data_IF_971531683137
#
_entry.id   IF_971531683137
#
_cell.length_a   1.000
_cell.length_b   1.000
_cell.length_c   1.000
_cell.angle_alpha   90.00
_cell.angle_beta   90.00
_cell.angle_gamma   90.00
#
_symmetry.space_group_name_H-M   'P 1'
#
loop_
_entity.id
_entity.type
_entity.pdbx_description
1 polymer ?
#
# COMPACT_ATOMS: atom_id res chain seq x y z
N UNK A 1 -17.17 8.20 27.30
CA UNK A 1 -15.90 8.51 27.25
C UNK A 1 -15.39 7.83 26.62
N UNK A 2 -15.48 6.20 26.59
CA UNK A 2 -15.35 5.02 25.82
C UNK A 2 -15.16 5.03 23.94
N UNK A 3 -16.31 5.70 23.52
CA UNK A 3 -16.53 6.26 22.41
C UNK A 3 -15.60 6.94 21.37
N UNK A 4 -15.27 8.02 22.29
CA UNK A 4 -14.60 9.33 21.97
C UNK A 4 -13.32 8.58 21.82
N UNK A 5 -12.57 7.82 22.58
CA UNK A 5 -11.14 7.32 22.57
C UNK A 5 -11.03 6.52 21.60
N UNK A 6 -11.91 5.77 21.34
CA UNK A 6 -11.88 4.64 20.26
C UNK A 6 -12.11 5.51 18.33
N UNK A 7 -12.69 6.32 18.90
CA UNK A 7 -12.47 7.70 17.85
C UNK A 7 -11.37 8.28 17.43
N UNK A 8 -10.42 8.28 18.71
CA UNK A 8 -9.05 9.01 18.83
C UNK A 8 -8.39 8.12 18.25
N UNK A 9 -8.37 6.96 18.61
CA UNK A 9 -7.33 5.59 18.41
C UNK A 9 -7.69 5.75 16.87
N UNK A 10 -8.54 5.62 16.39
CA UNK A 10 -8.97 5.38 15.34
C UNK A 10 -8.09 6.33 13.76
N UNK A 11 -8.47 7.61 14.55
CA UNK A 11 -8.07 8.73 13.57
C UNK A 11 -6.42 8.65 13.57
N UNK A 12 -5.87 8.70 14.74
CA UNK A 12 -4.77 8.85 15.18
C UNK A 12 -3.94 7.24 14.32
N UNK A 13 -4.50 6.15 14.65
CA UNK A 13 -4.15 5.06 13.42
C UNK A 13 -4.28 5.72 12.06
N UNK A 14 -5.31 6.18 11.69
CA UNK A 14 -5.30 6.69 10.20
C UNK A 14 -4.30 7.85 9.57
N UNK A 15 -3.79 9.02 10.75
CA UNK A 15 -2.60 9.21 10.63
C UNK A 15 -1.21 9.08 10.92
N UNK A 16 -1.40 8.12 11.02
CA UNK A 16 0.59 7.24 11.39
C UNK A 16 0.46 6.25 10.02
N UNK A 17 -0.96 5.42 9.22
CA UNK A 17 -0.89 5.10 7.90
C UNK A 17 -0.13 6.11 7.05
N UNK A 18 -1.17 7.13 7.01
CA UNK A 18 -1.03 8.35 6.42
C UNK A 18 0.43 8.70 6.25
N UNK A 19 0.90 9.38 7.20
CA UNK A 19 2.46 9.87 7.48
C UNK A 19 3.30 8.56 6.81
N UNK A 20 3.24 7.52 7.26
CA UNK A 20 4.13 6.16 6.88
C UNK A 20 3.52 5.66 5.46
N UNK A 21 2.75 6.16 4.61
CA UNK A 21 2.70 5.82 3.37
C UNK A 21 3.68 5.65 2.77
N UNK A 22 4.87 6.85 2.65
CA UNK A 22 5.99 6.56 2.03
C UNK A 22 7.40 6.11 2.77
N UNK A 23 6.85 5.89 3.75
CA UNK A 23 7.64 4.46 5.00
C UNK A 23 7.09 3.70 4.41
N UNK A 24 6.09 3.21 4.50
CA UNK A 24 5.71 1.49 3.74
C UNK A 24 6.11 1.61 2.56
N UNK A 25 6.07 2.46 1.27
CA UNK A 25 6.13 2.28 -0.03
C UNK A 25 7.48 1.80 0.02
N UNK A 26 8.49 2.94 0.98
CA UNK A 26 10.04 2.64 0.93
C UNK A 26 10.03 1.37 1.45
N UNK A 27 9.99 0.76 3.03
CA UNK A 27 9.92 -0.77 3.27
C UNK A 27 9.91 -1.79 2.72
N UNK A 28 8.37 -1.76 1.33
CA UNK A 28 8.19 -2.65 0.58
C UNK A 28 8.82 -2.11 -0.77
N UNK A 29 9.29 -1.67 -1.28
CA UNK A 29 10.09 -1.34 -2.23
C UNK A 29 11.59 -1.56 -1.61
N UNK A 30 12.26 -1.49 -0.79
CA UNK A 30 13.41 -2.06 -0.53
C UNK A 30 13.61 -3.13 0.37
N UNK A 31 12.47 -4.10 0.38
CA UNK A 31 12.89 -5.35 1.05
C UNK A 31 12.30 -6.20 -0.15
N UNK A 32 13.63 -7.19 -0.60
CA UNK A 32 13.38 -7.54 -1.72
C UNK A 32 11.74 -8.83 -1.82
N UNK A 33 11.51 -9.57 -0.38
CA UNK A 33 10.66 -10.17 -0.18
C UNK A 33 9.19 -9.35 -0.12
N UNK A 34 9.21 -7.95 0.59
CA UNK A 34 8.47 -7.03 -0.28
C UNK A 34 7.81 -6.88 -1.23
N UNK A 35 9.10 -6.31 -1.95
CA UNK A 35 8.74 -6.09 -3.51
C UNK A 35 8.28 -7.26 -4.26
N UNK A 36 8.75 -8.43 -3.65
CA UNK A 36 8.02 -9.95 -4.38
C UNK A 36 6.76 -10.15 -4.32
N UNK A 37 6.01 -9.81 -3.00
CA UNK A 37 4.60 -9.65 -2.52
C UNK A 37 4.04 -8.56 -3.37
N UNK A 38 4.53 -7.33 -3.46
CA UNK A 38 4.06 -5.86 -4.26
C UNK A 38 3.39 -6.69 -5.63
N UNK A 39 4.60 -7.45 -6.44
CA UNK A 39 4.51 -7.49 -7.72
C UNK A 39 3.44 -8.68 -7.81
N UNK A 40 3.74 -9.47 -6.94
CA UNK A 40 2.54 -10.68 -7.21
C UNK A 40 1.37 -10.18 -7.00
N UNK A 41 0.68 -9.52 -5.92
CA UNK A 41 -0.11 -8.95 -5.60
C UNK A 41 -0.82 -8.17 -6.62
N UNK A 42 -0.03 -7.24 -7.22
CA UNK A 42 -0.32 -6.39 -8.18
C UNK A 42 -0.34 -7.22 -9.42
N UNK A 43 0.10 -8.28 -9.59
CA UNK A 43 -0.28 -9.31 -10.73
C UNK A 43 -1.72 -10.30 -10.60
N UNK A 44 -1.76 -10.45 -9.28
CA UNK A 44 -2.93 -11.38 -9.01
C UNK A 44 -4.20 -10.56 -9.18
N UNK A 45 -4.33 -9.02 -9.31
CA UNK A 45 -5.54 -8.12 -9.66
C UNK A 45 -5.74 -8.24 -11.30
N UNK A 46 -6.67 -8.54 -11.60
CA UNK A 46 -6.80 -8.00 -13.24
C UNK A 46 -6.49 -6.68 -13.47
N UNK A 47 -7.52 -5.97 -13.15
CA UNK A 47 -7.32 -4.59 -13.70
C UNK A 47 -5.82 -3.73 -12.95
N UNK A 48 -5.03 -4.26 -12.35
CA UNK A 48 -3.94 -3.30 -12.18
C UNK A 48 -2.93 -3.94 -12.98
N UNK A 49 -2.47 -5.55 -13.23
CA UNK A 49 -2.43 -5.90 -14.09
C UNK A 49 -2.18 -5.48 -15.41
N UNK A 50 -3.75 -5.01 -15.74
CA UNK A 50 -3.86 -4.68 -17.25
C UNK A 50 -3.12 -3.31 -17.62
N UNK A 51 -3.49 -2.35 -16.29
CA UNK A 51 -2.71 -1.18 -16.70
C UNK A 51 -0.70 -1.22 -16.25
N UNK A 52 -0.54 -1.87 -15.39
CA UNK A 52 0.67 -2.02 -16.21
C UNK A 52 1.15 -2.55 -17.29
N UNK A 53 0.76 -3.55 -17.66
CA UNK A 53 1.20 -4.15 -18.92
C UNK A 53 0.92 -2.86 -19.95
N UNK A 54 -0.09 -2.53 -20.24
CA UNK A 54 -0.26 -1.41 -21.16
C UNK A 54 0.52 -0.35 -21.01
N UNK A 55 0.99 0.22 -19.64
CA UNK A 55 2.43 0.78 -19.55
C UNK A 55 4.02 0.75 -20.02
N UNK A 56 3.56 -1.07 -19.70
CA UNK A 56 5.35 -2.07 -19.99
C UNK A 56 5.63 -1.93 -21.68
N UNK A 57 3.95 -2.49 -22.47
CA UNK A 57 4.33 -2.85 -24.12
C UNK A 57 3.40 -1.02 -24.65
N UNK A 58 3.29 -0.16 -24.26
CA UNK A 58 3.25 1.08 -24.59
C UNK A 58 4.81 1.77 -25.42
N UNK A 59 5.66 0.74 -24.88
CA UNK A 59 6.81 1.55 -25.90
C UNK A 59 7.09 0.26 -26.68
#
# INVERSE_FOLDING_TARGET
MKRLLKFFIMTLLISLVYQSRYQLLNMLLRNRVGRSLAVRTAFTFPYIRGKMMSQLFKY
#
